data_IF_987245683282
#
_entry.id   IF_987245683282
#
_cell.length_a   1.000
_cell.length_b   1.000
_cell.length_c   1.000
_cell.angle_alpha   90.00
_cell.angle_beta   90.00
_cell.angle_gamma   90.00
#
_symmetry.space_group_name_H-M   'P 1'
#
loop_
_entity.id
_entity.type
_entity.pdbx_description
1 polymer ?
#
# COMPACT_ATOMS: atom_id res chain seq x y z
N UNK A 1 5.93 -7.71 2.50
CA UNK A 1 4.31 -7.25 2.76
C UNK A 1 4.08 -5.90 2.74
N UNK A 2 4.30 -5.36 4.28
CA UNK A 2 4.06 -3.88 4.69
C UNK A 2 4.63 -2.64 3.94
N UNK A 3 5.54 -2.53 2.95
CA UNK A 3 6.31 -1.74 2.58
C UNK A 3 5.77 -1.84 1.02
N UNK A 4 4.74 -2.71 0.45
CA UNK A 4 4.61 -2.53 -0.69
C UNK A 4 5.25 -2.35 -1.73
N UNK A 5 6.18 -2.94 -1.91
CA UNK A 5 7.34 -2.99 -2.62
C UNK A 5 7.42 -3.65 -3.97
N UNK A 6 7.84 -3.02 -4.79
CA UNK A 6 7.87 -4.13 -5.99
C UNK A 6 8.90 -4.71 -5.93
N UNK A 7 9.02 -6.01 -6.88
CA UNK A 7 10.21 -7.04 -6.44
C UNK A 7 11.33 -7.20 -6.75
N UNK A 8 11.56 -5.74 -8.38
CA UNK A 8 12.46 -5.43 -8.47
C UNK A 8 13.06 -4.64 -7.43
N UNK A 9 12.47 -3.73 -7.16
CA UNK A 9 13.09 -2.79 -5.35
C UNK A 9 13.71 -3.51 -4.19
N UNK A 10 12.77 -5.01 -4.22
CA UNK A 10 13.48 -6.00 -3.05
C UNK A 10 14.85 -6.37 -3.38
N UNK A 11 14.90 -6.94 -4.67
CA UNK A 11 16.23 -7.58 -5.23
C UNK A 11 17.30 -6.58 -5.12
N UNK A 12 17.35 -5.15 -5.35
CA UNK A 12 17.99 -4.16 -5.19
C UNK A 12 18.26 -3.67 -3.76
N UNK A 13 17.91 -4.20 -3.22
CA UNK A 13 17.77 -3.69 -1.17
C UNK A 13 19.44 -4.10 -0.82
N UNK A 14 19.88 -3.22 -0.49
CA UNK A 14 20.99 -2.94 0.60
C UNK A 14 20.92 -2.66 1.65
N UNK A 15 22.42 -3.18 2.65
CA UNK A 15 21.88 -3.03 4.13
C UNK A 15 22.32 -0.72 4.46
N UNK A 16 22.33 -0.72 3.58
CA UNK A 16 22.37 0.99 3.04
C UNK A 16 21.36 1.44 2.79
N UNK A 17 20.28 0.47 2.21
CA UNK A 17 19.19 0.88 1.74
C UNK A 17 18.32 1.04 3.34
N UNK A 18 18.68 0.92 4.61
CA UNK A 18 17.52 0.81 5.79
C UNK A 18 18.56 1.54 6.88
N UNK A 19 17.62 2.20 7.70
CA UNK A 19 17.78 2.84 9.09
C UNK A 19 16.85 2.26 9.53
N UNK A 20 17.67 1.30 10.70
CA UNK A 20 17.20 0.80 11.61
C UNK A 20 17.41 1.37 13.22
N UNK A 21 17.35 2.52 13.41
CA UNK A 21 17.24 2.96 14.62
C UNK A 21 16.56 4.75 14.42
N UNK A 22 15.56 4.65 14.91
CA UNK A 22 14.26 5.13 15.55
C UNK A 22 14.84 6.97 14.29
N UNK A 23 13.41 8.09 13.66
CA UNK A 23 12.82 6.79 13.24
C UNK A 23 13.35 6.18 12.03
N UNK A 24 12.88 4.24 12.20
CA UNK A 24 13.64 3.67 11.48
C UNK A 24 12.73 3.40 9.87
N UNK A 25 13.47 3.30 8.69
CA UNK A 25 12.80 3.06 7.06
C UNK A 25 13.91 2.60 6.86
N UNK A 26 12.65 2.49 5.32
CA UNK A 26 13.93 1.66 4.56
C UNK A 26 13.55 2.66 3.04
N UNK A 27 14.49 3.21 2.68
CA UNK A 27 14.70 3.22 0.41
C UNK A 27 14.71 2.69 0.18
N UNK A 28 13.55 2.63 -0.95
CA UNK A 28 13.06 2.35 -1.62
C UNK A 28 13.59 3.05 -3.15
N UNK A 29 14.11 2.20 -4.04
CA UNK A 29 14.57 2.79 -5.47
C UNK A 29 13.63 2.86 -6.33
N UNK A 30 12.75 3.28 -6.97
CA UNK A 30 12.16 2.99 -8.48
C UNK A 30 12.18 3.43 -9.46
N UNK A 31 11.63 3.21 -10.31
CA UNK A 31 11.69 3.51 -12.28
C UNK A 31 12.00 5.18 -12.21
N UNK A 32 13.36 5.58 -12.75
CA UNK A 32 14.22 6.61 -12.77
C UNK A 32 14.80 7.42 -11.93
N UNK A 33 14.80 6.40 -10.87
CA UNK A 33 15.83 6.38 -9.88
C UNK A 33 14.86 7.24 -8.52
N UNK A 34 13.92 7.21 -8.57
CA UNK A 34 12.77 8.38 -8.09
C UNK A 34 12.97 7.02 -6.26
N UNK A 35 13.27 8.13 -4.91
CA UNK A 35 13.12 7.25 -4.30
C UNK A 35 12.17 7.62 -3.15
N UNK A 36 12.03 6.32 -2.20
CA UNK A 36 10.74 7.01 -1.48
C UNK A 36 11.17 6.50 -0.30
N UNK A 37 10.43 7.14 0.96
CA UNK A 37 11.01 6.22 2.29
C UNK A 37 9.61 6.06 2.70
N UNK A 38 10.12 4.49 2.77
CA UNK A 38 8.57 3.36 4.14
C UNK A 38 8.93 3.51 5.24
N UNK A 39 8.15 3.59 6.22
CA UNK A 39 8.67 3.61 8.01
C UNK A 39 8.44 2.10 8.10
N UNK A 40 9.47 1.72 8.86
CA UNK A 40 9.41 0.50 9.30
C UNK A 40 8.57 0.28 11.11
N UNK A 41 7.86 -0.96 10.94
CA UNK A 41 7.69 -1.00 12.24
C UNK A 41 8.86 -1.91 13.21
N UNK A 42 8.44 -1.65 14.74
CA UNK A 42 9.43 -2.37 15.50
C UNK A 42 9.92 -3.62 14.99
N UNK A 43 8.56 -4.54 15.15
CA UNK A 43 8.46 -6.23 14.46
C UNK A 43 9.54 -6.22 13.39
N UNK A 44 9.27 -5.36 12.83
CA UNK A 44 9.80 -5.54 11.08
C UNK A 44 11.69 -5.04 11.78
N UNK A 45 11.68 -3.97 12.39
CA UNK A 45 13.58 -3.70 12.56
C UNK A 45 13.97 -5.00 13.01
N UNK A 46 12.73 -5.85 14.34
CA UNK A 46 13.45 -7.21 14.59
C UNK A 46 13.93 -7.94 14.29
N UNK A 47 13.17 -8.54 13.06
CA UNK A 47 13.36 -9.53 11.92
C UNK A 47 14.83 -9.15 11.08
N UNK A 48 14.48 -7.75 10.75
CA UNK A 48 15.88 -7.29 9.38
C UNK A 48 17.01 -7.49 11.02
N UNK A 49 16.96 -7.03 11.95
CA UNK A 49 18.42 -7.04 12.51
C UNK A 49 19.19 -8.77 12.78
N UNK A 50 17.66 -9.74 13.14
CA UNK A 50 17.93 -10.76 13.33
C UNK A 50 19.12 -11.47 12.20
N UNK A 51 18.26 -11.14 10.93
CA UNK A 51 18.50 -11.97 9.88
C UNK A 51 20.04 -11.50 9.21
N UNK A 52 20.47 -9.40 9.34
CA UNK A 52 21.36 -9.26 8.68
C UNK A 52 22.79 -9.70 9.95
N UNK A 53 22.00 -10.30 11.43
CA UNK A 53 23.42 -10.67 12.15
C UNK A 53 23.10 -11.95 11.72
N UNK A 54 22.41 -12.58 11.39
CA UNK A 54 22.64 -14.19 10.48
C UNK A 54 23.46 -14.51 9.22
N UNK A 55 23.23 -13.12 8.81
CA UNK A 55 24.32 -13.07 7.57
C UNK A 55 25.23 -12.55 7.63
N UNK A 56 25.65 -11.85 8.46
CA UNK A 56 26.68 -10.97 8.19
C UNK A 56 26.54 -9.99 7.19
N UNK A 57 25.59 -9.10 7.23
CA UNK A 57 25.21 -7.85 6.84
C UNK A 57 25.30 -7.09 8.02
N UNK A 58 26.04 -6.63 9.00
CA UNK A 58 25.57 -5.79 9.98
C UNK A 58 27.01 -5.35 10.15
N UNK A 59 28.06 -5.50 9.24
CA UNK A 59 29.12 -5.07 9.01
C UNK A 59 29.77 -3.95 8.13
N UNK A 60 30.20 -2.84 8.10
CA UNK A 60 30.20 -2.07 6.96
C UNK A 60 31.16 -2.41 5.78
N UNK A 61 31.53 -3.43 5.47
CA UNK A 61 31.80 -4.24 4.70
C UNK A 61 30.95 -4.36 3.28
N UNK A 62 29.56 -5.16 4.24
CA UNK A 62 28.39 -5.48 4.00
C UNK A 62 28.01 -4.84 3.02
N UNK A 63 27.74 -2.94 3.13
CA UNK A 63 26.75 -2.00 3.12
C UNK A 63 26.63 -2.36 1.72
N UNK A 64 27.07 -2.38 0.86
CA UNK A 64 26.57 -2.34 -0.51
C UNK A 64 26.23 -3.51 -1.35
N UNK A 65 26.18 -5.16 -0.35
CA UNK A 65 25.77 -6.29 -0.52
C UNK A 65 24.37 -6.46 -0.79
N UNK A 66 23.70 -7.47 -1.57
CA UNK A 66 22.51 -7.62 -1.46
C UNK A 66 22.26 -8.05 -0.16
N UNK A 67 20.70 -7.17 -0.01
CA UNK A 67 20.20 -7.36 1.49
C UNK A 67 19.67 -9.08 1.55
N UNK A 68 18.92 -9.19 0.46
CA UNK A 68 18.47 -10.41 0.33
C UNK A 68 19.40 -11.40 -0.94
N UNK A 69 19.97 -12.65 -0.87
CA UNK A 69 21.41 -13.39 -1.31
C UNK A 69 20.42 -14.62 -1.61
N UNK A 70 21.02 -15.06 -2.98
CA UNK A 70 20.42 -16.20 -3.71
C UNK A 70 21.64 -17.22 -2.35
N UNK A 71 21.72 -18.38 -2.56
CA UNK A 71 22.73 -19.57 -2.07
C UNK A 71 23.95 -19.30 -2.75
N UNK A 72 24.30 -18.34 -3.35
CA UNK A 72 25.69 -18.06 -3.94
C UNK A 72 26.09 -16.57 -3.53
N UNK A 73 25.25 -16.45 -3.20
CA UNK A 73 25.87 -14.88 -2.08
C UNK A 73 25.30 -13.30 -3.45
N UNK A 74 24.92 -13.90 -4.59
CA UNK A 74 24.31 -12.75 -5.76
C UNK A 74 22.96 -12.67 -4.69
N UNK A 75 22.67 -11.13 -5.87
CA UNK A 75 21.24 -10.58 -6.04
C UNK A 75 19.64 -11.86 -6.43
N UNK A 76 18.86 -12.05 -5.71
CA UNK A 76 17.82 -12.80 -6.39
C UNK A 76 17.32 -12.54 -7.75
N UNK A 77 16.67 -13.00 -7.88
CA UNK A 77 15.73 -12.83 -9.59
C UNK A 77 14.47 -12.88 -9.31
N UNK A 78 13.76 -11.99 -10.26
CA UNK A 78 12.39 -12.22 -10.23
C UNK A 78 11.66 -13.53 -10.07
N UNK A 79 11.81 -14.81 -10.83
CA UNK A 79 11.43 -15.81 -10.75
C UNK A 79 11.91 -16.52 -9.40
N UNK A 80 13.44 -15.92 -8.93
CA UNK A 80 13.68 -17.25 -7.81
C UNK A 80 12.63 -16.51 -6.62
N UNK A 81 12.28 -14.93 -6.59
CA UNK A 81 11.44 -14.45 -5.50
C UNK A 81 10.14 -14.82 -5.62
N UNK A 82 9.77 -15.31 -6.86
CA UNK A 82 8.42 -16.12 -7.56
C UNK A 82 8.42 -17.35 -6.89
N UNK A 83 9.77 -18.05 -6.93
CA UNK A 83 9.61 -19.38 -6.21
C UNK A 83 10.10 -19.71 -5.00
N UNK A 84 10.09 -18.76 -4.21
CA UNK A 84 10.36 -18.64 -2.70
C UNK A 84 8.71 -18.31 -2.26
N UNK A 85 8.57 -17.41 -2.99
CA UNK A 85 6.87 -16.97 -2.39
C UNK A 85 5.98 -18.17 -3.01
N UNK A 86 5.95 -19.07 -4.01
CA UNK A 86 5.34 -19.92 -4.29
C UNK A 86 5.54 -21.20 -3.03
N UNK A 87 6.72 -21.72 -2.47
CA UNK A 87 6.85 -22.78 -1.97
C UNK A 87 6.13 -22.45 -0.96
N UNK A 88 6.29 -21.43 0.03
CA UNK A 88 5.61 -21.12 1.34
C UNK A 88 4.05 -20.97 1.13
N UNK A 89 3.62 -20.32 -0.04
CA UNK A 89 2.20 -20.61 -0.52
C UNK A 89 1.72 -21.83 -0.28
N UNK A 90 2.52 -22.92 -1.17
CA UNK A 90 2.15 -24.34 -1.30
C UNK A 90 2.05 -25.04 0.08
N UNK A 91 3.15 -24.56 1.65
CA UNK A 91 3.22 -25.13 2.20
C UNK A 91 1.98 -24.15 3.36
N UNK A 92 1.37 -23.07 3.11
CA UNK A 92 0.37 -22.72 3.40
C UNK A 92 -0.93 -23.39 3.39
N UNK A 93 -1.24 -23.79 2.09
CA UNK A 93 -2.10 -24.04 1.27
C UNK A 93 -2.19 -25.79 1.91
N UNK A 94 -1.14 -26.58 2.34
CA UNK A 94 -1.34 -27.33 2.96
C UNK A 94 -2.25 -27.42 4.31
N UNK A 95 -1.88 -26.65 5.01
CA UNK A 95 -2.18 -26.53 6.50
C UNK A 95 -3.67 -26.06 6.24
N UNK A 96 -3.77 -25.13 5.30
CA UNK A 96 -5.69 -24.40 5.06
C UNK A 96 -5.73 -24.16 3.65
N UNK A 97 -6.20 -25.17 2.43
CA UNK A 97 -6.29 -24.79 1.35
C UNK A 97 -7.52 -24.00 1.32
N UNK A 98 -8.22 -23.78 1.99
CA UNK A 98 -9.26 -22.63 1.18
C UNK A 98 -9.06 -21.14 1.88
N UNK A 99 -7.84 -21.01 2.45
CA UNK A 99 -7.51 -19.50 2.66
C UNK A 99 -6.47 -18.74 2.08
N UNK A 100 -5.81 -19.23 1.09
CA UNK A 100 -4.46 -19.08 0.72
C UNK A 100 -4.97 -19.16 -0.76
N UNK A 101 -4.99 -18.15 -1.75
CA UNK A 101 -5.53 -17.92 -3.25
C UNK A 101 -3.84 -18.26 -3.84
N UNK A 102 -4.12 -18.17 -5.22
CA UNK A 102 -2.68 -18.01 -6.03
C UNK A 102 -2.31 -16.52 -5.59
N UNK A 103 -0.87 -16.19 -5.26
CA UNK A 103 -0.35 -15.37 -4.55
C UNK A 103 0.63 -15.16 -5.86
N UNK A 104 1.43 -13.82 -5.83
CA UNK A 104 2.67 -13.09 -6.37
C UNK A 104 3.07 -12.17 -5.88
N UNK A 105 4.13 -11.86 -6.29
CA UNK A 105 4.42 -10.33 -5.39
C UNK A 105 3.87 -9.23 -6.18
N UNK A 106 2.88 -9.60 -6.76
CA UNK A 106 1.96 -8.04 -7.63
C UNK A 106 0.79 -8.48 -6.73
N UNK A 107 -0.10 -9.21 -6.79
CA UNK A 107 -0.85 -9.41 -5.82
C UNK A 107 -0.61 -9.13 -4.35
N UNK A 108 0.43 -9.40 -3.42
CA UNK A 108 0.39 -9.13 -2.57
C UNK A 108 0.56 -7.53 -1.99
N UNK A 109 1.19 -7.08 -2.96
CA UNK A 109 1.27 -5.39 -3.34
C UNK A 109 -0.05 -4.97 -3.48
N UNK A 110 -0.92 -5.36 -4.45
CA UNK A 110 -2.00 -5.07 -4.72
C UNK A 110 -3.11 -4.98 -3.13
N UNK A 111 -2.76 -6.11 -2.45
CA UNK A 111 -3.49 -6.47 -1.44
C UNK A 111 -2.86 -5.43 -0.13
N UNK A 112 -1.64 -5.23 -0.05
CA UNK A 112 -1.39 -4.24 1.07
C UNK A 112 -1.92 -2.59 0.63
N UNK A 113 -1.89 -2.68 -0.99
CA UNK A 113 -2.68 -0.92 -1.08
C UNK A 113 -4.32 -1.19 -0.82
N UNK A 114 -4.85 -2.16 -0.88
CA UNK A 114 -6.37 -2.67 -0.61
C UNK A 114 -6.76 -1.97 0.86
N UNK A 115 -5.70 -2.69 1.89
CA UNK A 115 -5.85 -3.18 3.34
C UNK A 115 -5.85 -1.57 4.02
N UNK A 116 -4.47 -1.12 3.45
CA UNK A 116 -4.91 0.69 3.44
C UNK A 116 -5.91 1.55 3.57
N UNK A 117 -6.48 1.48 2.03
CA UNK A 117 -7.97 2.06 1.53
C UNK A 117 -8.62 1.44 2.49
N UNK A 118 -8.95 0.52 2.87
CA UNK A 118 -10.12 -0.08 3.69
C UNK A 118 -9.76 0.35 5.23
N UNK A 119 -8.76 0.35 5.74
CA UNK A 119 -7.72 1.04 6.66
C UNK A 119 -8.36 2.35 6.89
N UNK A 120 -8.62 3.53 6.23
CA UNK A 120 -8.83 4.28 6.12
C UNK A 120 -7.97 5.73 5.67
N UNK A 121 -6.74 5.03 4.79
CA UNK A 121 -5.63 6.01 4.75
C UNK A 121 -5.96 6.87 3.34
N UNK A 122 -5.79 7.73 3.62
CA UNK A 122 -5.78 8.87 2.33
C UNK A 122 -5.08 8.23 0.84
N UNK A 123 -5.94 8.10 -0.28
CA UNK A 123 -5.34 7.65 -1.58
C UNK A 123 -3.75 8.26 -1.94
N UNK A 124 -3.90 9.93 -1.51
CA UNK A 124 -2.42 9.85 -1.59
C UNK A 124 -1.16 9.55 -1.27
N UNK A 125 -1.36 9.26 0.06
CA UNK A 125 -0.28 8.55 0.75
C UNK A 125 -0.46 7.14 0.53
N UNK A 126 -1.61 6.31 -0.07
CA UNK A 126 -1.55 5.30 -0.50
C UNK A 126 -0.33 5.16 -1.89
N UNK A 127 -1.06 5.97 -2.60
CA UNK A 127 -0.07 6.38 -4.20
C UNK A 127 1.18 6.58 -4.10
N UNK A 128 1.80 7.63 -2.78
CA UNK A 128 3.17 7.66 -2.70
C UNK A 128 3.93 6.91 -2.20
N UNK A 129 3.27 5.88 -0.51
CA UNK A 129 4.15 4.78 -0.82
C UNK A 129 3.94 3.71 -1.67
N UNK A 130 3.52 3.50 -2.48
CA UNK A 130 3.70 2.43 -3.84
C UNK A 130 4.08 3.05 -4.84
N UNK A 131 4.73 4.56 -4.87
CA UNK A 131 5.39 5.23 -5.96
C UNK A 131 4.72 4.60 -7.69
N UNK A 132 3.61 4.91 -7.75
CA UNK A 132 2.18 4.84 -8.44
C UNK A 132 2.83 6.47 -9.74
N UNK A 133 3.27 6.41 -10.52
CA UNK A 133 3.34 7.54 -12.07
C UNK A 133 2.30 7.36 -12.81
N UNK A 134 1.90 6.42 -12.81
CA UNK A 134 0.16 6.75 -13.86
C UNK A 134 -0.93 6.70 -12.89
N UNK A 135 -1.82 7.66 -13.55
CA UNK A 135 -3.32 7.90 -13.01
C UNK A 135 -3.97 6.99 -13.00
N UNK A 136 -3.96 5.86 -13.99
CA UNK A 136 -5.16 4.89 -14.05
C UNK A 136 -4.96 3.48 -12.88
N UNK A 137 -4.05 3.27 -12.11
CA UNK A 137 -4.01 2.20 -10.75
C UNK A 137 -4.57 3.08 -10.27
N UNK A 138 -4.50 4.96 -9.74
CA UNK A 138 -5.26 5.37 -8.83
C UNK A 138 -6.64 5.53 -9.21
N UNK A 139 -6.95 5.58 -10.10
CA UNK A 139 -8.69 5.28 -10.64
C UNK A 139 -9.06 4.04 -10.38
N UNK A 140 -8.38 2.50 -10.34
CA UNK A 140 -9.26 1.68 -9.81
C UNK A 140 -9.00 1.36 -8.50
N UNK A 141 -8.23 2.16 -7.76
CA UNK A 141 -8.65 2.38 -6.20
C UNK A 141 -9.98 3.21 -5.44
N UNK A 142 -9.64 4.64 -6.78
CA UNK A 142 -10.82 5.44 -6.62
C UNK A 142 -12.04 5.00 -7.09
N UNK A 143 -12.52 3.95 -7.53
CA UNK A 143 -13.73 3.28 -7.95
C UNK A 143 -14.15 2.62 -7.20
N UNK A 144 -12.49 1.85 -6.16
CA UNK A 144 -13.35 0.99 -5.28
C UNK A 144 -13.80 1.39 -3.93
N UNK A 145 -13.16 2.52 -4.08
CA UNK A 145 -13.69 3.78 -2.95
C UNK A 145 -15.58 4.46 -2.69
N UNK A 146 -16.26 3.56 -3.69
CA UNK A 146 -17.75 3.98 -3.84
C UNK A 146 -18.31 3.89 -2.09
N UNK A 147 -17.59 2.52 -1.42
CA UNK A 147 -18.70 3.01 -0.19
C UNK A 147 -17.63 3.56 1.01
N UNK A 148 -16.51 4.01 1.11
CA UNK A 148 -16.36 4.51 1.41
C UNK A 148 -16.20 5.87 1.92
N UNK A 149 -16.17 6.69 0.35
CA UNK A 149 -16.89 8.12 -0.11
C UNK A 149 -18.46 8.06 0.21
N UNK A 150 -19.22 7.15 0.29
CA UNK A 150 -20.48 6.89 1.11
C UNK A 150 -20.44 7.53 2.56
N UNK A 151 -19.86 6.55 2.88
CA UNK A 151 -19.10 6.57 4.44
C UNK A 151 -19.07 7.82 5.29
N UNK A 152 -18.12 8.37 4.28
CA UNK A 152 -17.22 9.95 4.54
C UNK A 152 -18.27 10.66 4.01
N UNK A 153 -18.84 10.55 3.09
CA UNK A 153 -20.22 11.87 2.58
C UNK A 153 -21.52 11.89 3.83
N UNK A 154 -21.30 10.44 4.22
CA UNK A 154 -22.80 9.95 5.13
C UNK A 154 -22.37 10.74 6.70
N UNK A 155 -21.24 10.75 7.32
CA UNK A 155 -20.13 11.06 8.01
C UNK A 155 -20.34 12.63 8.08
N UNK A 156 -20.14 12.91 7.20
CA UNK A 156 -19.82 14.92 6.83
C UNK A 156 -21.47 14.97 7.06
N UNK A 157 -22.17 14.74 6.48
CA UNK A 157 -23.76 14.82 6.67
C UNK A 157 -24.53 14.95 7.93
N UNK A 158 -24.15 14.07 9.01
CA UNK A 158 -24.74 13.70 10.32
C UNK A 158 -24.62 15.31 10.91
N UNK A 159 -23.89 16.64 10.44
CA UNK A 159 -24.58 17.75 11.03
C UNK A 159 -25.12 18.65 10.40
N UNK A 160 -25.63 18.65 9.06
CA UNK A 160 -26.29 19.29 7.80
C UNK A 160 -27.46 19.44 7.93
N UNK A 161 -28.22 17.94 7.73
CA UNK A 161 -29.12 17.76 7.77
C UNK A 161 -30.29 18.52 8.74
N UNK A 162 -30.96 19.79 8.25
CA UNK A 162 -32.12 20.22 9.39
C UNK A 162 -32.63 19.42 10.04
N UNK A 163 -33.15 19.79 11.20
CA UNK A 163 -34.04 18.65 11.98
C UNK A 163 -35.11 18.86 11.00
N UNK A 164 -36.13 17.72 10.89
CA UNK A 164 -36.90 17.20 9.73
C UNK A 164 -38.15 17.85 10.03
N UNK A 165 -37.86 19.07 10.80
CA UNK A 165 -39.40 19.95 10.92
C UNK A 165 -39.29 21.51 10.61
N UNK A 166 -37.97 21.93 10.10
CA UNK A 166 -38.11 23.46 9.42
C UNK A 166 -37.88 23.33 7.77
N UNK A 167 -38.88 23.23 7.68
CA UNK A 167 -38.96 23.93 5.93
C UNK A 167 -38.03 24.56 5.26
N UNK A 168 -36.42 24.46 4.75
CA UNK A 168 -35.67 25.12 4.39
C UNK A 168 -36.37 26.58 3.51
N UNK A 169 -35.23 27.56 3.36
CA UNK A 169 -36.14 28.87 2.98
C UNK A 169 -36.35 28.44 1.29
N UNK A 170 -35.48 27.85 0.91
CA UNK A 170 -35.43 27.48 -0.59
C UNK A 170 -36.74 26.58 -1.21
N UNK A 171 -37.39 26.27 -0.32
CA UNK A 171 -38.98 25.33 -0.29
C UNK A 171 -39.81 26.53 -0.39
N UNK A 172 -39.56 27.38 -0.05
CA UNK A 172 -40.69 28.19 -0.19
C UNK A 172 -40.28 29.13 -1.67
N UNK A 173 -39.29 29.15 -2.12
CA UNK A 173 -38.59 29.73 -3.46
C UNK A 173 -39.30 29.29 -4.59
N UNK A 174 -40.59 29.81 -5.26
CA UNK A 174 -40.89 29.19 -6.49
C UNK A 174 -40.06 29.38 -7.85
N UNK A 175 -39.45 30.30 -8.01
CA UNK A 175 -38.84 30.60 -8.87
C UNK A 175 -37.60 29.93 -8.92
N UNK A 176 -36.66 29.75 -7.80
CA UNK A 176 -36.17 28.51 -7.46
C UNK A 176 -36.10 26.75 -8.16
N UNK A 177 -37.25 26.57 -7.74
CA UNK A 177 -37.92 25.83 -8.39
C UNK A 177 -38.28 25.32 -9.46
N UNK A 178 -39.09 26.45 -10.29
CA UNK A 178 -38.97 26.55 -11.53
C UNK A 178 -37.41 26.67 -12.07
N UNK A 179 -36.62 26.88 -11.84
CA UNK A 179 -35.18 27.22 -12.65
C UNK A 179 -34.85 25.13 -12.29
N UNK A 180 -34.74 24.85 -11.47
CA UNK A 180 -34.51 23.44 -11.28
C UNK A 180 -35.24 22.52 -11.91
N UNK A 181 -36.45 22.70 -12.38
CA UNK A 181 -37.16 21.70 -13.31
C UNK A 181 -36.87 21.77 -14.60
N UNK A 182 -36.39 22.66 -15.07
CA UNK A 182 -35.73 22.69 -16.63
C UNK A 182 -34.26 22.28 -16.97
N UNK A 183 -34.15 21.83 -15.29
CA UNK A 183 -32.25 21.69 -15.19
C UNK A 183 -31.91 19.90 -15.72
N UNK A 184 -33.48 19.05 -15.66
CA UNK A 184 -33.50 17.91 -15.67
C UNK A 184 -33.53 17.65 -17.16
N UNK A 185 -34.22 18.21 -18.44
CA UNK A 185 -33.81 18.03 -19.64
C UNK A 185 -33.01 18.02 -20.49
#
# INVERSE_FOLDING_TARGET
>A
YDSGARVQEIIDLSPSSLRLDKPSHITLHGKGNKKRIVPLQDEQVTLLQAYMKENSLDIYASNQRPLFANNRGGRLTNAGITYILNTYAVMARMLKPELIPEISPHTLRHSKAMHLLQAGVNLIYIRDMLGHVSIQTTEIYARADSKQKRNALESAYIGIIPNAGSLGSWEKDSKLKGWLKNLSK
#
